data_IF_669192528045
#
_entry.id   IF_669192528045
#
_cell.length_a   1.000
_cell.length_b   1.000
_cell.length_c   1.000
_cell.angle_alpha   90.00
_cell.angle_beta   90.00
_cell.angle_gamma   90.00
#
_symmetry.space_group_name_H-M   'P 1'
#
loop_
_entity.id
_entity.type
_entity.pdbx_description
1 polymer ?
#
# COMPACT_ATOMS: atom_id res chain seq x y z
N UNK A 1 -13.77 -11.27 1.50
CA UNK A 1 -13.08 -10.19 2.35
C UNK A 1 -14.33 -9.27 2.79
N UNK A 2 -15.23 -10.38 4.16
CA UNK A 2 -16.09 -9.68 5.07
C UNK A 2 -15.92 -10.43 6.23
N UNK A 3 -15.32 -11.66 6.38
CA UNK A 3 -14.85 -12.12 7.72
C UNK A 3 -13.70 -11.46 8.24
N UNK A 4 -14.00 -11.03 9.80
CA UNK A 4 -13.24 -10.28 10.61
C UNK A 4 -11.70 -11.50 10.73
N UNK A 5 -10.56 -10.97 10.89
CA UNK A 5 -9.05 -11.43 10.62
C UNK A 5 -8.83 -11.65 8.92
N UNK A 6 -9.62 -11.59 8.10
CA UNK A 6 -9.11 -11.89 7.15
C UNK A 6 -8.07 -11.47 6.16
N UNK A 7 -6.99 -11.36 5.60
CA UNK A 7 -6.20 -10.50 5.09
C UNK A 7 -6.50 -10.73 3.88
N UNK A 8 -6.13 -9.10 3.47
CA UNK A 8 -6.67 -7.98 2.78
C UNK A 8 -5.35 -8.24 1.56
N UNK A 9 -5.61 -8.56 0.22
CA UNK A 9 -4.24 -8.37 -0.80
C UNK A 9 -4.06 -6.78 -1.39
N UNK A 10 -3.99 -7.03 -2.68
CA UNK A 10 -3.08 -5.44 -3.58
C UNK A 10 -4.40 -5.31 -3.97
N UNK A 11 -5.44 -6.22 -4.42
CA UNK A 11 -6.99 -6.47 -4.99
C UNK A 11 -7.83 -5.74 -4.26
N UNK A 12 -7.97 -5.95 -3.29
CA UNK A 12 -8.65 -5.20 -2.03
C UNK A 12 -8.02 -3.34 -1.51
N UNK A 13 -6.71 -3.90 -1.75
CA UNK A 13 -5.87 -2.08 -1.70
C UNK A 13 -6.06 -1.35 -3.29
N UNK A 14 -6.33 -2.09 -4.03
CA UNK A 14 -6.49 -1.03 -5.14
C UNK A 14 -8.00 -0.93 -5.20
N UNK A 15 -9.04 -1.70 -5.06
CA UNK A 15 -10.87 -1.54 -5.07
C UNK A 15 -10.96 -0.16 -4.04
N UNK A 16 -10.39 -0.25 -3.21
CA UNK A 16 -10.86 0.37 -1.89
C UNK A 16 -10.18 2.39 -2.21
N UNK A 17 -8.80 2.12 -2.83
CA UNK A 17 -8.41 3.59 -3.24
C UNK A 17 -9.02 4.28 -4.43
N UNK A 18 -9.79 3.23 -5.33
CA UNK A 18 -10.58 3.11 -6.52
C UNK A 18 -12.00 4.09 -5.79
N UNK A 19 -12.41 3.14 -4.87
CA UNK A 19 -13.77 3.48 -4.12
C UNK A 19 -13.66 4.55 -3.21
N UNK A 20 -12.79 4.92 -2.86
CA UNK A 20 -12.51 6.03 -2.05
C UNK A 20 -11.97 7.28 -2.58
N UNK A 21 -11.20 6.98 -3.64
CA UNK A 21 -10.75 8.60 -4.97
C UNK A 21 -9.86 8.83 -4.00
N UNK A 22 -8.82 8.20 -3.47
CA UNK A 22 -7.60 8.49 -2.69
C UNK A 22 -5.93 7.64 -3.71
N UNK A 23 -5.32 7.97 -3.64
CA UNK A 23 -4.09 7.30 -3.66
C UNK A 23 -3.41 6.64 -2.31
N UNK A 24 -3.07 5.46 -2.91
CA UNK A 24 -2.21 4.87 -1.77
C UNK A 24 -0.78 4.78 -2.23
N UNK A 25 -0.01 4.86 -1.42
CA UNK A 25 1.03 4.59 -1.78
C UNK A 25 1.86 3.14 -1.04
N UNK A 26 2.23 2.25 -1.89
CA UNK A 26 2.32 1.05 -1.34
C UNK A 26 4.51 1.24 -1.11
N UNK A 27 4.44 0.93 -0.06
CA UNK A 27 6.67 0.92 0.05
C UNK A 27 6.60 -0.29 0.66
N UNK A 28 7.57 -0.86 -0.22
CA UNK A 28 8.26 -2.70 0.39
C UNK A 28 9.58 -2.60 -0.02
N UNK A 29 10.01 -3.12 1.02
CA UNK A 29 11.46 -4.41 1.04
C UNK A 29 11.41 -5.23 1.12
N UNK A 30 12.54 -5.81 0.08
CA UNK A 30 12.60 -7.11 -0.28
C UNK A 30 13.72 -7.40 0.70
N UNK A 31 13.69 -8.52 1.52
CA UNK A 31 15.16 -8.99 2.23
C UNK A 31 16.17 -9.36 1.48
N UNK A 32 15.65 -10.13 0.53
CA UNK A 32 16.99 -10.83 -0.42
C UNK A 32 17.60 -9.96 -1.44
N UNK A 33 17.28 -8.66 -1.17
CA UNK A 33 17.78 -7.09 -1.44
C UNK A 33 18.28 -6.34 -0.45
N UNK A 34 19.39 -5.76 -0.98
CA UNK A 34 20.05 -4.57 0.07
C UNK A 34 19.28 -3.56 0.50
N UNK A 35 19.16 -2.64 1.99
CA UNK A 35 18.19 -2.07 2.14
C UNK A 35 17.90 -0.65 1.13
N UNK A 36 18.35 -0.68 -0.27
CA UNK A 36 18.45 0.08 -0.94
C UNK A 36 17.47 -0.19 -2.27
N UNK A 37 16.81 -1.54 -2.12
CA UNK A 37 15.27 -2.46 -2.86
C UNK A 37 14.45 -2.05 -2.43
N UNK A 38 13.76 -0.48 -2.42
CA UNK A 38 12.67 -0.13 -2.00
C UNK A 38 11.51 -0.03 -2.89
N UNK A 39 10.56 -1.33 -3.35
CA UNK A 39 9.30 -0.87 -4.56
C UNK A 39 8.66 0.08 -3.85
N UNK A 40 8.11 0.91 -4.89
CA UNK A 40 7.21 1.54 -4.58
C UNK A 40 6.10 1.62 -5.70
N UNK A 41 5.09 1.38 -4.98
CA UNK A 41 3.54 0.82 -5.61
C UNK A 41 2.64 2.26 -5.38
N UNK A 42 2.09 3.17 -6.43
CA UNK A 42 0.76 4.05 -6.20
C UNK A 42 -0.40 3.28 -6.85
N UNK A 43 -1.23 3.40 -6.42
CA UNK A 43 -2.33 2.65 -6.81
C UNK A 43 -4.19 4.17 -6.32
N UNK A 44 -4.29 3.75 -6.94
CA UNK A 44 -6.07 4.87 -7.01
C UNK A 44 -5.88 5.64 -7.89
N UNK A 45 -4.91 6.40 -8.45
CA UNK A 45 -4.62 7.27 -10.06
C UNK A 45 -5.90 8.13 -10.15
N UNK A 46 -6.48 8.23 -9.66
CA UNK A 46 -7.43 9.62 -9.88
C UNK A 46 -6.64 10.65 -9.62
N UNK A 47 -6.91 11.58 -10.17
CA UNK A 47 -6.27 12.89 -10.99
C UNK A 47 -6.47 13.71 -9.23
N UNK A 48 -6.45 13.36 -8.04
CA UNK A 48 -6.69 13.94 -6.73
C UNK A 48 -5.06 14.76 -6.43
N UNK A 49 -5.27 15.69 -6.59
CA UNK A 49 -4.09 16.56 -6.21
C UNK A 49 -3.74 16.58 -4.10
N UNK A 50 -3.86 15.37 -3.63
CA UNK A 50 -3.80 15.16 -2.02
C UNK A 50 -2.72 14.13 -2.09
N UNK A 51 -1.75 14.12 -0.78
CA UNK A 51 -1.30 13.50 -0.43
C UNK A 51 -1.20 12.35 0.08
N UNK A 52 -0.88 11.17 -1.17
CA UNK A 52 -1.31 9.99 -0.44
C UNK A 52 -0.92 9.21 0.56
N UNK A 53 -2.23 8.03 1.14
CA UNK A 53 -2.00 6.95 2.02
C UNK A 53 -0.57 6.48 1.79
N UNK A 54 0.30 6.85 2.68
CA UNK A 54 1.59 5.78 2.95
C UNK A 54 1.54 4.25 3.71
N UNK A 55 1.49 3.36 2.98
CA UNK A 55 1.31 1.59 3.33
C UNK A 55 2.63 1.15 3.20
N UNK A 56 3.28 0.58 4.25
CA UNK A 56 4.37 -0.16 4.56
C UNK A 56 4.16 -1.44 4.01
N UNK A 57 4.81 -2.33 3.45
CA UNK A 57 4.33 -3.49 3.11
C UNK A 57 5.46 -4.30 3.35
N UNK A 58 5.26 -5.18 4.18
CA UNK A 58 6.48 -6.07 4.61
C UNK A 58 6.43 -7.65 4.26
N UNK A 59 7.07 -8.25 3.73
CA UNK A 59 7.27 -9.22 2.85
C UNK A 59 6.39 -10.67 3.19
N UNK A 60 5.42 -9.95 2.18
CA UNK A 60 3.73 -10.64 1.93
C UNK A 60 3.18 -11.11 3.27
N UNK A 61 3.43 -10.63 4.81
CA UNK A 61 2.77 -10.76 5.62
C UNK A 61 1.83 -10.06 6.36
N UNK A 62 2.45 -8.60 6.20
CA UNK A 62 1.71 -7.37 6.83
C UNK A 62 2.04 -5.99 5.98
N UNK A 63 0.67 -5.57 6.21
CA UNK A 63 0.89 -4.13 6.37
C UNK A 63 0.80 -3.28 7.14
N UNK A 64 1.78 -2.07 7.49
CA UNK A 64 1.59 -0.83 8.28
C UNK A 64 1.68 0.57 8.00
N UNK A 65 0.81 1.30 8.46
CA UNK A 65 0.46 2.56 8.36
C UNK A 65 2.04 3.02 8.35
N UNK A 66 2.37 3.98 7.42
CA UNK A 66 3.56 4.94 7.88
C UNK A 66 3.05 6.50 7.28
N UNK A 67 4.41 7.15 8.02
CA UNK A 67 3.95 8.62 8.11
C UNK A 67 5.34 9.21 7.82
N UNK A 68 5.34 10.48 6.26
CA UNK A 68 6.06 11.27 5.79
C UNK A 68 7.18 11.52 6.80
N UNK A 69 8.37 11.98 6.66
CA UNK A 69 9.16 12.66 7.59
C UNK A 69 9.06 14.23 6.90
#
# INVERSE_FOLDING_TARGET
MARDGEWADHVVVVAMARMLQIDIMIVTSSPSSAPENIIVWVVGKTYFQGDPILLGYVWESHYMSLQPI
#
